data_IF_779170755352
#
_entry.id   IF_779170755352
#
_cell.length_a   1.000
_cell.length_b   1.000
_cell.length_c   1.000
_cell.angle_alpha   90.00
_cell.angle_beta   90.00
_cell.angle_gamma   90.00
#
_symmetry.space_group_name_H-M   'P 1'
#
loop_
_entity.id
_entity.type
_entity.pdbx_description
1 polymer ?
#
# COMPACT_ATOMS: atom_id res chain seq x y z
N UNK A 1 26.70 -38.05 15.89
CA UNK A 1 28.00 -37.48 15.66
C UNK A 1 27.47 -36.46 15.21
N UNK A 2 27.86 -35.16 16.32
CA UNK A 2 27.73 -33.93 15.75
C UNK A 2 29.24 -33.69 15.32
N UNK A 3 28.90 -33.25 13.55
CA UNK A 3 30.43 -32.95 13.20
C UNK A 3 30.04 -31.37 13.61
N UNK A 4 30.91 -30.77 14.71
CA UNK A 4 31.47 -29.43 14.93
C UNK A 4 32.06 -29.31 13.74
N UNK A 5 31.53 -28.52 12.81
CA UNK A 5 32.10 -27.55 11.59
C UNK A 5 33.82 -26.41 12.36
N UNK A 6 34.66 -26.88 12.36
CA UNK A 6 35.60 -26.12 12.95
C UNK A 6 35.88 -24.58 11.67
N UNK A 7 34.80 -23.77 12.37
CA UNK A 7 35.18 -22.45 11.14
C UNK A 7 36.68 -22.04 11.67
N UNK A 8 37.28 -22.20 12.38
CA UNK A 8 38.31 -21.70 12.05
C UNK A 8 39.12 -22.47 11.21
N UNK A 9 39.20 -23.55 10.37
CA UNK A 9 39.48 -24.27 9.32
C UNK A 9 38.68 -23.54 8.28
N UNK A 10 37.69 -23.46 7.89
CA UNK A 10 36.65 -23.56 6.72
C UNK A 10 36.66 -21.89 6.30
N UNK A 11 37.26 -20.68 7.60
CA UNK A 11 37.62 -19.61 7.15
C UNK A 11 38.70 -19.73 5.62
N UNK A 12 39.89 -20.18 6.04
CA UNK A 12 40.81 -20.20 5.20
C UNK A 12 40.26 -21.13 4.06
N UNK A 13 40.19 -20.18 3.05
CA UNK A 13 39.53 -20.78 1.33
C UNK A 13 37.49 -19.99 1.30
N UNK A 14 37.43 -19.64 2.47
CA UNK A 14 35.88 -19.09 1.90
C UNK A 14 36.06 -18.11 1.53
N UNK A 15 34.90 -17.90 0.05
CA UNK A 15 34.96 -16.44 -0.53
C UNK A 15 34.31 -15.47 0.88
N UNK A 16 34.67 -14.29 -0.16
CA UNK A 16 34.26 -12.96 1.04
C UNK A 16 32.99 -12.51 1.03
N UNK A 17 31.73 -12.80 0.07
CA UNK A 17 30.44 -13.10 0.33
C UNK A 17 30.03 -13.76 1.34
N UNK A 18 31.02 -15.62 1.50
CA UNK A 18 30.00 -16.11 2.73
C UNK A 18 30.77 -16.34 3.82
N UNK A 19 31.94 -15.52 3.77
CA UNK A 19 32.24 -15.07 5.10
C UNK A 19 31.10 -13.56 5.66
N UNK A 20 30.81 -12.83 4.53
CA UNK A 20 29.69 -11.92 4.67
C UNK A 20 29.01 -12.41 5.64
N UNK A 21 28.37 -13.15 5.07
CA UNK A 21 26.73 -14.02 4.96
C UNK A 21 26.97 -14.89 6.52
N UNK A 22 27.85 -15.58 6.74
CA UNK A 22 28.02 -15.87 8.11
C UNK A 22 28.24 -15.06 9.34
N UNK A 23 28.74 -13.75 9.01
CA UNK A 23 28.92 -12.98 9.95
C UNK A 23 27.53 -11.99 9.94
N UNK A 24 27.01 -11.96 9.24
CA UNK A 24 25.64 -10.98 9.00
C UNK A 24 24.58 -12.24 9.39
N UNK A 25 24.63 -13.25 9.41
CA UNK A 25 23.86 -14.53 10.39
C UNK A 25 24.21 -14.35 11.39
N UNK A 26 24.87 -14.63 11.95
CA UNK A 26 25.43 -14.41 13.29
C UNK A 26 24.79 -12.70 13.95
N UNK A 27 25.62 -11.88 13.27
CA UNK A 27 24.41 -10.35 13.83
C UNK A 27 22.97 -10.68 14.18
N UNK A 28 22.27 -11.07 13.22
CA UNK A 28 21.20 -11.37 12.95
C UNK A 28 20.31 -11.62 14.15
N UNK A 29 21.26 -13.08 14.53
CA UNK A 29 20.48 -14.20 15.58
C UNK A 29 20.84 -13.33 16.87
N UNK A 30 22.33 -12.77 17.07
CA UNK A 30 22.44 -11.96 18.67
C UNK A 30 21.28 -10.67 18.21
N UNK A 31 20.91 -9.95 17.08
CA UNK A 31 19.85 -9.15 16.94
C UNK A 31 18.81 -9.89 17.49
N UNK A 32 18.03 -10.54 17.41
CA UNK A 32 17.13 -11.32 17.45
C UNK A 32 17.10 -12.25 18.99
N UNK A 33 17.80 -12.34 19.86
CA UNK A 33 17.96 -12.60 21.08
C UNK A 33 18.69 -11.65 22.27
N UNK A 34 18.57 -10.40 21.70
CA UNK A 34 19.50 -9.58 22.65
C UNK A 34 20.49 -9.17 22.92
N UNK A 35 21.55 -10.59 22.16
CA UNK A 35 22.81 -10.77 22.45
C UNK A 35 22.77 -12.55 23.08
N UNK A 36 22.12 -13.01 23.58
CA UNK A 36 22.11 -14.19 24.35
C UNK A 36 22.32 -15.20 23.76
N UNK A 37 22.49 -15.51 22.35
CA UNK A 37 22.67 -15.95 21.58
C UNK A 37 23.61 -15.55 20.10
N UNK A 38 24.55 -16.30 19.87
CA UNK A 38 25.42 -16.00 18.51
C UNK A 38 25.41 -17.52 17.66
N UNK A 39 25.65 -17.73 16.71
CA UNK A 39 25.90 -18.25 15.66
C UNK A 39 27.68 -18.47 15.45
N UNK A 40 28.60 -17.75 15.96
CA UNK A 40 29.68 -17.86 16.37
C UNK A 40 30.45 -17.16 17.38
N UNK A 41 31.32 -17.81 18.16
CA UNK A 41 32.13 -17.33 19.09
C UNK A 41 32.87 -16.34 18.67
N UNK A 42 33.34 -15.22 19.80
CA UNK A 42 34.21 -13.97 19.74
C UNK A 42 36.11 -14.73 18.49
N UNK A 43 36.52 -15.79 18.92
CA UNK A 43 37.45 -16.44 18.50
C UNK A 43 37.04 -16.46 16.96
N UNK A 44 35.62 -17.18 16.42
CA UNK A 44 35.84 -17.94 15.41
C UNK A 44 35.23 -16.34 14.38
N UNK A 45 34.71 -15.39 14.92
CA UNK A 45 34.68 -14.05 13.93
C UNK A 45 35.86 -13.30 13.63
N UNK A 46 36.87 -13.39 14.89
CA UNK A 46 37.94 -12.66 14.49
C UNK A 46 39.39 -13.45 13.80
N UNK A 47 38.69 -15.26 13.42
CA UNK A 47 39.57 -15.96 12.35
C UNK A 47 39.08 -15.67 11.28
N UNK A 48 37.68 -15.25 11.19
CA UNK A 48 37.08 -14.26 9.33
C UNK A 48 37.70 -13.75 9.12
N UNK A 49 37.37 -12.45 10.56
CA UNK A 49 38.20 -10.85 10.06
C UNK A 49 39.46 -10.90 9.78
N UNK A 50 40.78 -11.64 10.19
CA UNK A 50 41.65 -12.06 10.17
C UNK A 50 42.20 -12.80 8.91
N UNK A 51 41.56 -13.55 8.31
CA UNK A 51 41.76 -14.06 7.03
C UNK A 51 41.26 -13.53 5.90
N UNK A 52 39.98 -12.42 6.37
CA UNK A 52 39.77 -11.27 4.71
C UNK A 52 40.96 -10.52 5.01
N UNK A 53 41.78 -10.46 6.00
CA UNK A 53 42.89 -9.38 5.86
C UNK A 53 44.08 -9.69 5.29
N UNK A 54 44.37 -11.16 5.43
CA UNK A 54 45.64 -11.89 5.01
C UNK A 54 45.50 -12.22 3.89
N UNK A 55 43.67 -11.83 3.17
CA UNK A 55 43.58 -12.03 1.66
C UNK A 55 43.57 -10.92 0.69
N UNK A 56 43.69 -9.66 1.52
CA UNK A 56 43.47 -8.97 0.90
C UNK A 56 41.91 -8.71 0.56
N UNK A 57 41.08 -9.34 1.40
CA UNK A 57 39.49 -9.41 1.08
C UNK A 57 38.42 -8.36 1.85
N UNK A 58 39.62 -7.91 3.21
CA UNK A 58 39.42 -6.72 3.83
C UNK A 58 38.02 -5.40 3.57
N UNK A 59 38.30 -4.62 2.40
CA UNK A 59 37.80 -3.70 1.86
C UNK A 59 36.35 -3.95 1.27
N UNK A 60 36.29 -5.13 0.46
CA UNK A 60 34.95 -5.67 0.05
C UNK A 60 34.41 -6.14 0.77
N UNK A 61 34.50 -6.49 2.07
CA UNK A 61 34.15 -7.13 3.84
C UNK A 61 34.02 -6.41 4.03
N UNK A 62 34.23 -4.64 4.44
CA UNK A 62 33.83 -3.80 4.70
C UNK A 62 32.72 -3.07 4.05
N UNK A 63 32.79 -2.87 2.36
CA UNK A 63 31.95 -2.70 2.16
C UNK A 63 30.55 -3.60 2.04
N UNK A 64 30.90 -4.57 2.10
CA UNK A 64 29.22 -5.60 2.09
C UNK A 64 28.85 -4.98 3.96
N UNK A 65 29.61 -4.88 4.79
CA UNK A 65 29.05 -4.60 6.04
C UNK A 65 28.31 -3.40 6.05
N UNK A 66 28.85 -2.35 4.95
CA UNK A 66 28.21 -0.86 5.23
C UNK A 66 26.86 -0.95 4.24
N UNK A 67 27.10 -1.66 3.37
CA UNK A 67 25.40 -1.99 2.72
C UNK A 67 24.51 -2.53 3.54
N UNK A 68 25.16 -3.85 4.30
CA UNK A 68 24.06 -4.47 5.50
C UNK A 68 23.36 -3.59 7.05
N UNK A 69 24.71 -2.39 7.22
CA UNK A 69 24.09 -1.74 8.10
C UNK A 69 22.99 -1.09 7.17
N UNK A 70 23.15 0.08 6.28
CA UNK A 70 22.21 0.26 5.33
C UNK A 70 20.45 -0.15 5.54
N UNK A 71 20.67 -1.20 4.62
CA UNK A 71 19.60 -2.74 4.31
C UNK A 71 18.79 -2.80 6.08
N UNK A 72 20.00 -2.37 6.97
CA UNK A 72 18.87 -2.68 8.51
C UNK A 72 18.35 -1.57 8.83
N UNK A 73 18.75 0.12 8.41
CA UNK A 73 18.07 1.17 8.27
C UNK A 73 16.79 1.38 7.41
N UNK A 74 16.90 0.73 6.17
CA UNK A 74 16.08 1.00 5.41
C UNK A 74 14.44 -0.12 5.74
N UNK A 75 14.91 -1.16 7.05
CA UNK A 75 14.03 -1.75 7.15
C UNK A 75 13.28 -1.26 8.00
N UNK A 76 13.92 0.01 8.87
CA UNK A 76 13.00 0.45 10.08
C UNK A 76 12.20 1.44 8.69
N UNK A 77 12.64 2.22 8.01
CA UNK A 77 12.03 3.03 6.69
C UNK A 77 10.93 2.15 6.23
N UNK A 78 10.89 1.36 6.18
CA UNK A 78 10.23 0.55 5.22
C UNK A 78 8.55 -0.17 6.53
N UNK A 79 9.02 -0.42 7.90
CA UNK A 79 7.96 -0.36 8.78
C UNK A 79 7.34 0.97 9.18
N UNK A 80 8.20 1.78 8.99
CA UNK A 80 7.57 3.36 9.05
C UNK A 80 6.53 3.59 8.36
N UNK A 81 7.04 3.26 6.82
CA UNK A 81 6.01 3.65 5.75
C UNK A 81 5.07 3.05 5.90
N UNK A 82 5.55 1.25 6.45
CA UNK A 82 3.89 0.67 6.16
C UNK A 82 3.09 1.30 7.32
N UNK A 83 3.08 1.36 8.58
CA UNK A 83 2.67 2.37 10.06
C UNK A 83 1.78 2.94 9.38
N UNK A 84 2.63 4.22 8.14
CA UNK A 84 2.09 5.28 7.46
C UNK A 84 0.65 5.05 6.39
N UNK A 85 1.30 3.96 6.11
CA UNK A 85 -0.17 3.49 5.36
C UNK A 85 -1.06 2.73 6.01
N UNK A 86 -0.94 1.84 7.25
CA UNK A 86 -1.91 1.88 8.36
C UNK A 86 -2.82 2.45 8.70
N UNK A 87 -2.30 4.18 8.92
CA UNK A 87 -2.86 5.24 9.58
C UNK A 87 -3.76 5.80 8.46
N UNK A 88 -3.12 6.07 7.54
CA UNK A 88 -3.78 6.67 6.11
C UNK A 88 -5.14 5.44 5.77
N UNK A 89 -4.87 4.48 5.66
CA UNK A 89 -6.24 3.13 5.49
C UNK A 89 -7.23 3.16 6.65
N UNK A 90 -6.66 3.40 7.97
CA UNK A 90 -7.52 3.69 9.00
C UNK A 90 -8.32 4.49 8.82
N UNK A 91 -8.09 6.15 8.48
CA UNK A 91 -8.45 7.05 8.18
C UNK A 91 -9.63 7.01 6.85
N UNK A 92 -9.08 6.43 5.84
CA UNK A 92 -10.27 5.81 5.17
C UNK A 92 -10.92 5.29 5.58
N UNK A 93 -11.23 4.10 6.04
CA UNK A 93 -11.90 3.10 6.45
C UNK A 93 -13.04 3.95 7.57
N UNK A 94 -12.13 4.64 8.46
CA UNK A 94 -13.61 5.26 9.58
C UNK A 94 -14.27 6.15 8.85
N UNK A 95 -13.50 6.77 7.78
CA UNK A 95 -14.77 7.72 6.52
C UNK A 95 -15.64 7.14 5.92
N UNK A 96 -15.06 6.14 5.72
CA UNK A 96 -16.07 4.95 4.91
C UNK A 96 -17.03 4.27 6.16
N UNK A 97 -16.80 4.14 6.72
CA UNK A 97 -17.79 3.04 7.93
C UNK A 97 -18.58 4.54 8.53
N UNK A 98 -18.10 5.88 9.00
CA UNK A 98 -18.78 6.89 9.45
C UNK A 98 -19.93 6.96 8.02
N UNK A 99 -19.73 6.47 6.68
CA UNK A 99 -20.32 7.02 5.95
C UNK A 99 -21.44 5.58 6.07
N UNK A 100 -21.01 4.63 6.01
CA UNK A 100 -21.95 3.18 6.17
C UNK A 100 -23.17 3.86 7.13
N UNK A 101 -23.09 4.34 8.33
CA UNK A 101 -23.42 4.33 9.44
C UNK A 101 -24.77 5.30 9.14
N UNK A 102 -24.54 6.37 8.91
CA UNK A 102 -25.42 7.60 8.31
C UNK A 102 -26.30 7.25 7.14
N UNK A 103 -25.78 6.33 6.05
CA UNK A 103 -26.86 5.71 5.02
C UNK A 103 -27.96 4.81 5.32
N UNK A 104 -27.07 4.07 6.42
CA UNK A 104 -28.36 3.06 6.65
C UNK A 104 -29.33 3.24 7.81
N UNK A 105 -29.20 4.29 8.45
CA UNK A 105 -30.39 5.29 9.22
C UNK A 105 -31.50 6.04 8.23
N UNK A 106 -31.64 6.33 6.92
CA UNK A 106 -32.52 6.85 5.90
C UNK A 106 -33.29 6.31 4.74
N UNK A 107 -32.51 4.72 4.42
CA UNK A 107 -33.01 4.08 3.84
C UNK A 107 -32.24 4.55 2.14
N UNK A 108 -31.82 5.30 2.04
CA UNK A 108 -31.09 6.22 0.88
C UNK A 108 -30.36 5.16 -0.52
N UNK A 109 -30.21 4.16 0.27
CA UNK A 109 -29.93 2.98 -0.73
C UNK A 109 -30.90 2.35 -1.62
N UNK A 110 -32.27 2.22 -0.96
CA UNK A 110 -33.35 2.43 -1.65
C UNK A 110 -33.74 2.98 -3.10
N UNK A 111 -33.40 4.48 -2.72
CA UNK A 111 -33.51 5.35 -4.15
C UNK A 111 -32.31 5.57 -4.64
N UNK A 112 -30.90 5.30 -4.40
CA UNK A 112 -30.44 5.19 -5.88
C UNK A 112 -30.41 4.06 -6.38
N UNK A 113 -30.71 3.09 -5.96
CA UNK A 113 -30.86 1.59 -6.40
C UNK A 113 -32.06 1.57 -7.86
N UNK A 114 -33.12 2.56 -7.44
CA UNK A 114 -34.17 2.57 -8.21
C UNK A 114 -33.81 3.75 -9.39
N UNK A 115 -33.16 5.14 -8.80
CA UNK A 115 -32.75 5.56 -9.72
C UNK A 115 -31.50 4.92 -11.05
N UNK A 116 -30.66 4.20 -10.43
CA UNK A 116 -30.13 3.17 -11.74
C UNK A 116 -30.36 2.31 -12.29
N UNK A 117 -31.74 2.33 -11.83
CA UNK A 117 -32.72 1.34 -12.66
C UNK A 117 -33.65 1.91 -13.36
N UNK A 118 -34.10 3.15 -13.29
CA UNK A 118 -35.03 3.31 -14.20
C UNK A 118 -33.98 4.55 -15.13
N UNK A 119 -32.70 4.56 -15.33
CA UNK A 119 -31.85 5.24 -16.39
C UNK A 119 -32.08 4.52 -18.05
N UNK A 120 -32.42 5.07 -18.26
CA UNK A 120 -32.73 5.57 -19.64
C UNK A 120 -34.42 5.26 -20.11
N UNK A 121 -35.42 5.33 -19.27
CA UNK A 121 -36.54 5.50 -19.38
C UNK A 121 -37.41 6.83 -19.36
N UNK A 122 -38.11 7.47 -20.10
CA UNK A 122 -38.74 8.78 -19.75
C UNK A 122 -40.08 9.00 -18.36
N UNK A 123 -39.84 10.03 -17.88
CA UNK A 123 -40.59 10.14 -16.94
C UNK A 123 -42.30 9.90 -17.21
N UNK A 124 -43.14 9.97 -18.68
CA UNK A 124 -43.69 9.38 -18.71
C UNK A 124 -43.98 7.88 -19.24
N UNK A 125 -42.82 6.83 -19.74
CA UNK A 125 -42.33 5.84 -19.23
C UNK A 125 -42.94 5.09 -18.20
N UNK A 126 -42.19 5.90 -16.85
CA UNK A 126 -42.09 5.93 -15.70
C UNK A 126 -43.40 5.68 -14.59
N UNK A 127 -44.11 6.27 -15.48
CA UNK A 127 -45.64 6.53 -15.17
C UNK A 127 -46.49 5.25 -15.20
N UNK A 128 -45.91 4.23 -16.31
CA UNK A 128 -46.59 2.94 -16.64
C UNK A 128 -46.21 1.61 -15.92
N UNK A 129 -47.18 1.11 -15.47
CA UNK A 129 -46.93 0.36 -14.33
C UNK A 129 -46.10 -0.91 -14.87
N UNK A 130 -46.28 -1.48 -16.47
CA UNK A 130 -44.98 -2.14 -17.00
C UNK A 130 -43.80 -1.71 -16.91
N UNK A 131 -43.86 -0.55 -16.83
CA UNK A 131 -41.76 0.27 -16.84
C UNK A 131 -41.39 0.06 -15.68
N UNK A 132 -42.54 0.18 -14.71
CA UNK A 132 -42.24 0.38 -13.37
C UNK A 132 -42.14 -1.35 -12.78
N UNK A 133 -42.69 -1.98 -13.00
CA UNK A 133 -41.95 -3.54 -13.12
C UNK A 133 -40.91 -3.84 -13.41
N UNK A 134 -40.23 -3.55 -14.26
CA UNK A 134 -38.72 -3.66 -14.77
C UNK A 134 -38.16 -2.78 -14.18
N UNK A 135 -38.22 -1.58 -13.78
CA UNK A 135 -37.27 -1.07 -13.19
C UNK A 135 -37.09 -1.78 -11.69
N UNK A 136 -37.98 -2.25 -11.31
CA UNK A 136 -38.07 -2.62 -9.72
C UNK A 136 -37.41 -3.97 -9.93
N UNK A 137 -37.46 -5.08 -11.00
CA UNK A 137 -36.88 -6.14 -11.06
C UNK A 137 -35.20 -5.79 -11.15
N UNK A 138 -34.99 -4.80 -12.08
CA UNK A 138 -33.80 -4.35 -11.84
C UNK A 138 -32.75 -3.72 -10.93
N UNK A 139 -33.65 -3.13 -10.00
CA UNK A 139 -33.42 -2.24 -9.14
C UNK A 139 -33.46 -3.58 -7.59
N UNK A 140 -33.76 -4.87 -7.77
CA UNK A 140 -34.00 -6.14 -7.29
C UNK A 140 -32.79 -6.75 -7.89
N UNK A 141 -32.49 -6.79 -8.75
CA UNK A 141 -31.08 -7.45 -9.09
C UNK A 141 -29.82 -6.35 -8.55
N UNK A 142 -29.49 -5.34 -9.05
CA UNK A 142 -28.92 -4.80 -8.49
C UNK A 142 -28.70 -4.45 -6.67
N UNK A 143 -29.70 -4.37 -6.20
CA UNK A 143 -30.27 -4.53 -4.82
C UNK A 143 -29.45 -6.04 -4.67
N UNK A 144 -29.55 -7.53 -5.20
CA UNK A 144 -28.94 -8.39 -5.13
C UNK A 144 -26.85 -8.34 -5.30
N UNK A 145 -27.57 -7.92 -6.49
CA UNK A 145 -25.71 -7.82 -6.94
C UNK A 145 -24.77 -6.68 -5.52
N UNK A 146 -25.49 -5.74 -4.90
CA UNK A 146 -25.04 -5.02 -4.34
C UNK A 146 -25.12 -4.60 -2.52
N UNK A 147 -26.08 -5.82 -2.37
CA UNK A 147 -26.43 -6.64 -1.59
C UNK A 147 -25.66 -6.96 0.05
N UNK A 148 -24.29 -6.48 -0.60
CA UNK A 148 -23.19 -7.05 0.24
C UNK A 148 -22.66 -5.81 1.31
N UNK A 149 -22.99 -4.52 0.53
CA UNK A 149 -22.60 -3.50 0.76
C UNK A 149 -23.46 -2.34 0.48
N UNK A 150 -24.31 -1.72 1.48
CA UNK A 150 -25.34 -0.58 1.57
C UNK A 150 -24.91 0.60 1.71
N UNK A 151 -23.95 1.73 0.70
CA UNK A 151 -23.27 2.73 0.77
C UNK A 151 -23.11 3.70 -0.10
N UNK A 152 -24.39 3.86 -1.21
CA UNK A 152 -24.31 4.95 -2.17
C UNK A 152 -25.21 6.57 -2.01
N UNK A 153 -26.11 6.42 -0.55
CA UNK A 153 -26.20 8.11 -0.45
C UNK A 153 -26.33 8.39 0.95
N UNK A 154 -25.07 8.81 1.51
CA UNK A 154 -24.31 9.18 2.41
C UNK A 154 -23.94 10.55 1.60
N UNK A 155 -24.18 10.90 0.87
CA UNK A 155 -23.14 12.20 -0.37
C UNK A 155 -24.00 13.49 -0.37
N UNK A 156 -25.65 12.95 -0.19
CA UNK A 156 -25.69 14.36 -0.01
C UNK A 156 -26.02 15.41 1.26
N UNK A 157 -25.56 14.77 2.39
CA UNK A 157 -25.10 15.65 3.57
C UNK A 157 -23.69 15.91 3.46
N UNK A 158 -23.22 16.15 2.64
CA UNK A 158 -21.46 16.81 2.85
C UNK A 158 -21.89 18.33 1.52
N UNK A 159 -22.58 18.75 1.29
CA UNK A 159 -22.49 20.62 1.79
C UNK A 159 -23.42 20.91 2.90
N UNK A 160 -22.84 21.75 3.88
CA UNK A 160 -23.81 22.26 4.68
C UNK A 160 -24.03 23.69 4.27
N UNK A 161 -24.09 23.96 2.94
CA UNK A 161 -24.01 25.48 1.97
C UNK A 161 -25.83 25.69 2.07
N UNK A 162 -26.78 24.98 2.28
CA UNK A 162 -28.34 25.40 2.20
C UNK A 162 -28.82 25.10 3.28
N UNK A 163 -28.82 26.43 4.11
CA UNK A 163 -29.52 26.49 5.03
C UNK A 163 -30.90 26.27 5.34
N UNK A 164 -31.83 26.30 6.60
CA UNK A 164 -32.58 26.30 6.99
C UNK A 164 -34.28 26.38 6.10
N UNK A 165 -34.43 24.94 5.12
CA UNK A 165 -35.50 24.85 3.98
C UNK A 165 -35.44 23.50 3.65
N UNK A 166 -36.88 23.54 3.44
CA UNK A 166 -37.62 21.94 3.53
C UNK A 166 -36.67 20.91 2.90
N UNK A 167 -36.39 19.66 2.94
CA UNK A 167 -35.71 18.56 1.93
C UNK A 167 -36.69 18.11 0.68
N UNK A 168 -37.75 18.99 0.51
CA UNK A 168 -38.50 18.41 -0.38
C UNK A 168 -38.90 19.42 -1.26
N UNK A 169 -38.21 20.83 -1.38
CA UNK A 169 -38.61 21.17 -2.54
C UNK A 169 -37.55 21.60 -3.68
N UNK A 170 -37.11 21.47 -4.52
CA UNK A 170 -36.76 22.06 -5.72
C UNK A 170 -35.78 20.98 -6.55
N UNK A 171 -36.28 20.56 -7.87
CA UNK A 171 -35.07 20.78 -9.23
C UNK A 171 -33.80 20.57 -9.03
N UNK A 172 -33.35 19.45 -10.11
CA UNK A 172 -32.84 19.03 -10.96
C UNK A 172 -30.71 18.76 -10.63
N UNK A 173 -30.65 17.80 -10.60
CA UNK A 173 -29.21 17.49 -11.51
C UNK A 173 -28.05 18.11 -11.02
N UNK A 174 -27.66 17.65 -9.44
CA UNK A 174 -26.66 17.32 -9.41
C UNK A 174 -26.29 16.31 -8.70
N UNK A 175 -25.75 15.27 -9.71
CA UNK A 175 -25.23 14.08 -8.82
C UNK A 175 -23.71 14.61 -7.68
N UNK A 176 -23.98 14.38 -6.25
CA UNK A 176 -22.97 15.05 -5.49
C UNK A 176 -21.75 14.52 -6.00
N UNK A 177 -20.83 15.58 -5.83
CA UNK A 177 -19.34 15.29 -5.90
C UNK A 177 -18.73 14.54 -5.05
N UNK A 178 -17.51 13.29 -5.22
CA UNK A 178 -17.36 12.75 -4.25
C UNK A 178 -16.87 13.34 -3.00
N UNK A 179 -17.32 13.53 -1.40
CA UNK A 179 -16.81 14.14 -0.71
C UNK A 179 -15.07 14.64 -0.35
N UNK A 180 -14.93 16.04 -1.17
CA UNK A 180 -13.12 15.96 -0.73
C UNK A 180 -12.28 15.48 0.08
N UNK A 181 -12.70 15.06 1.44
CA UNK A 181 -12.08 14.82 2.54
C UNK A 181 -11.36 13.52 1.88
N UNK A 182 -12.67 12.60 1.49
CA UNK A 182 -12.61 11.50 1.06
C UNK A 182 -11.62 11.38 0.44
N UNK A 183 -11.67 12.24 -0.88
CA UNK A 183 -11.07 12.43 -1.91
C UNK A 183 -9.15 12.42 -1.44
N UNK A 184 -9.29 13.47 -0.59
CA UNK A 184 -7.98 13.06 -0.46
C UNK A 184 -7.34 12.62 0.55
N UNK A 185 -8.34 11.93 1.33
CA UNK A 185 -7.76 10.76 2.61
C UNK A 185 -7.22 9.42 1.71
N UNK A 186 -7.74 9.20 0.50
CA UNK A 186 -7.56 7.90 -0.59
C UNK A 186 -6.57 8.52 -1.00
N UNK A 187 -6.41 9.44 -2.14
CA UNK A 187 -5.27 9.97 -2.41
C UNK A 187 -3.89 10.06 -1.45
N UNK A 188 -4.01 9.75 0.14
CA UNK A 188 -3.28 10.30 1.07
C UNK A 188 -2.66 8.72 1.48
N UNK A 189 -3.47 7.60 0.98
CA UNK A 189 -3.31 6.10 1.25
C UNK A 189 -2.48 5.87 0.03
N UNK A 190 -2.39 6.38 -1.57
CA UNK A 190 -2.25 5.82 -2.56
C UNK A 190 -0.51 6.62 -2.65
N UNK A 191 -0.20 7.90 -1.93
CA UNK A 191 1.31 8.53 -1.42
C UNK A 191 1.87 7.44 -0.68
N UNK A 192 1.00 7.07 0.67
CA UNK A 192 1.92 6.17 1.22
C UNK A 192 2.46 5.05 0.76
N UNK A 193 1.52 4.86 0.43
CA UNK A 193 2.06 2.86 -0.50
C UNK A 193 3.68 3.39 -1.42
N UNK A 194 2.93 4.21 -2.16
CA UNK A 194 4.67 5.47 -2.86
C UNK A 194 5.43 5.19 -2.60
N UNK A 195 5.51 5.76 -0.93
CA UNK A 195 6.68 5.87 0.09
C UNK A 195 7.31 4.10 0.16
N UNK A 196 6.15 3.46 0.82
CA UNK A 196 6.87 1.99 1.42
C UNK A 196 7.08 1.34 -0.01
N UNK A 197 6.72 1.46 -1.46
CA UNK A 197 7.54 0.41 -2.59
C UNK A 197 8.41 1.20 -2.65
N UNK A 198 8.73 2.85 -2.57
CA UNK A 198 10.11 3.34 -2.52
C UNK A 198 10.92 2.70 -1.89
N UNK A 199 11.02 2.30 -0.41
CA UNK A 199 11.74 1.82 0.45
C UNK A 199 11.92 0.68 -0.26
N UNK A 200 10.69 -0.58 -0.15
CA UNK A 200 11.34 -1.55 -1.23
C UNK A 200 12.29 -1.83 -2.11
N UNK A 201 11.81 -0.53 -3.13
CA UNK A 201 12.75 -0.56 -4.04
C UNK A 201 14.21 -0.17 -3.56
N UNK A 202 14.95 0.48 -2.66
CA UNK A 202 16.00 0.92 -2.37
C UNK A 202 16.70 -0.06 -1.30
N UNK A 203 15.63 -1.29 -1.01
CA UNK A 203 16.32 -2.44 -0.23
C UNK A 203 17.13 -3.28 -2.00
N UNK A 204 16.19 -3.35 -2.72
CA UNK A 204 16.14 -4.35 -3.77
C UNK A 204 17.25 -3.69 -4.61
N UNK A 205 17.99 -2.72 -4.54
CA UNK A 205 18.92 -2.13 -5.28
C UNK A 205 19.94 -2.32 -4.86
N UNK A 206 20.30 -1.95 -2.94
CA UNK A 206 21.59 -2.36 -2.13
C UNK A 206 21.71 -3.78 -2.25
N UNK A 207 20.69 -4.59 -2.36
CA UNK A 207 21.25 -6.41 -2.19
C UNK A 207 21.74 -6.49 -4.06
N UNK A 208 20.98 -5.96 -5.01
CA UNK A 208 21.68 -5.67 -6.39
C UNK A 208 23.20 -5.70 -6.58
N UNK A 209 23.42 -4.82 -5.42
CA UNK A 209 24.74 -3.88 -5.03
C UNK A 209 25.93 -4.86 -4.66
N UNK A 210 25.41 -5.73 -3.24
CA UNK A 210 25.68 -6.16 -2.60
C UNK A 210 26.06 -7.91 -3.56
N UNK A 211 25.34 -8.37 -3.69
CA UNK A 211 25.30 -9.46 -4.94
C UNK A 211 24.88 -10.81 -3.69
N UNK A 212 24.48 -10.44 -2.69
CA UNK A 212 24.14 -11.44 -1.82
C UNK A 212 23.34 -10.61 -0.92
N UNK A 213 22.25 -11.44 -0.44
CA UNK A 213 21.44 -11.55 0.27
C UNK A 213 21.77 -10.64 1.52
N UNK A 214 21.14 -9.20 2.01
CA UNK A 214 21.22 -8.77 3.11
C UNK A 214 20.04 -8.80 4.34
N UNK A 215 18.84 -9.20 4.02
CA UNK A 215 17.69 -9.17 4.95
C UNK A 215 17.50 -10.88 5.73
N UNK A 216 17.23 -10.69 6.46
CA UNK A 216 17.11 -11.93 7.47
C UNK A 216 15.93 -12.78 6.88
N UNK A 217 15.42 -13.86 7.27
CA UNK A 217 14.70 -14.37 6.85
C UNK A 217 13.25 -13.90 7.64
N UNK A 218 13.28 -13.30 9.34
CA UNK A 218 12.18 -12.71 9.48
C UNK A 218 12.07 -11.20 9.07
N UNK A 219 12.77 -10.76 8.53
CA UNK A 219 12.62 -9.41 8.11
C UNK A 219 12.07 -9.46 6.50
N UNK A 220 12.29 -10.73 5.32
CA UNK A 220 12.13 -11.22 4.58
C UNK A 220 9.97 -11.93 4.47
N UNK A 221 9.60 -12.03 5.49
CA UNK A 221 8.64 -12.85 5.78
C UNK A 221 7.53 -11.52 6.08
N UNK A 222 7.87 -10.21 7.31
CA UNK A 222 7.53 -9.25 7.41
C UNK A 222 7.30 -8.68 6.09
N UNK A 223 8.37 -8.43 5.45
CA UNK A 223 7.94 -7.48 3.87
C UNK A 223 7.33 -8.48 3.22
N UNK A 224 7.08 -9.86 2.85
CA UNK A 224 5.86 -10.33 2.51
C UNK A 224 4.99 -10.15 3.05
N UNK A 225 4.78 -10.00 4.17
CA UNK A 225 3.35 -9.75 5.31
C UNK A 225 2.79 -7.82 4.90
N UNK A 226 3.89 -7.62 4.81
CA UNK A 226 3.39 -6.06 4.66
C UNK A 226 2.53 -5.57 3.25
N UNK A 227 3.31 -6.46 2.31
CA UNK A 227 3.06 -6.61 0.82
C UNK A 227 1.99 -7.21 0.52
N UNK A 228 1.40 -8.22 1.35
CA UNK A 228 -0.01 -8.66 0.85
C UNK A 228 -0.86 -7.79 1.33
N UNK A 229 -0.59 -7.18 2.43
CA UNK A 229 -1.84 -6.67 2.90
C UNK A 229 -1.95 -5.22 2.21
N UNK A 230 -0.88 -4.24 1.61
CA UNK A 230 -1.14 -3.08 0.87
C UNK A 230 -1.42 -3.76 -0.58
N UNK A 231 -1.42 -5.13 -1.19
CA UNK A 231 -1.89 -5.42 -2.09
C UNK A 231 -3.21 -5.59 -2.71
N UNK A 232 -3.54 -6.59 -1.10
CA UNK A 232 -5.43 -6.30 -0.47
C UNK A 232 -6.00 -5.35 -1.15
N UNK A 233 -5.37 -3.95 -0.23
CA UNK A 233 -5.73 -2.42 -0.27
C UNK A 233 -5.75 -2.27 -2.24
N UNK A 234 -4.90 -2.54 -2.70
CA UNK A 234 -4.70 -1.98 -4.10
C UNK A 234 -5.72 -3.21 -4.88
N UNK A 235 -6.31 -3.83 -4.58
CA UNK A 235 -7.30 -4.66 -5.42
C UNK A 235 -8.73 -4.50 -4.99
N UNK A 236 -8.63 -3.42 -3.85
CA UNK A 236 -9.78 -3.14 -3.42
C UNK A 236 -10.53 -4.01 -2.78
N UNK A 237 -10.12 -4.79 -2.12
CA UNK A 237 -10.60 -5.86 -1.48
C UNK A 237 -11.81 -5.57 -0.62
N UNK A 238 -12.70 -6.52 0.04
CA UNK A 238 -13.72 -5.79 0.97
C UNK A 238 -14.48 -4.63 1.00
N UNK A 239 -14.74 -3.77 2.11
CA UNK A 239 -15.82 -2.52 2.12
C UNK A 239 -14.90 -1.59 1.14
N UNK A 240 -13.39 -1.71 0.91
CA UNK A 240 -12.81 -0.53 -0.28
C UNK A 240 -13.19 -0.69 -1.22
N UNK A 241 -13.74 -1.59 -1.91
CA UNK A 241 -14.28 -2.04 -2.74
C UNK A 241 -15.85 -0.62 -2.76
N UNK A 242 -16.12 -0.50 -2.58
CA UNK A 242 -17.06 0.72 -2.45
C UNK A 242 -16.46 2.01 -3.29
N UNK A 243 -14.94 2.31 -3.07
CA UNK A 243 -14.71 3.26 -3.86
C UNK A 243 -14.88 3.17 -5.55
N UNK A 244 -14.96 1.92 -5.62
CA UNK A 244 -15.14 1.62 -7.25
C UNK A 244 -16.33 2.30 -7.77
N UNK A 245 -17.31 2.65 -7.02
CA UNK A 245 -18.55 2.92 -7.29
C UNK A 245 -18.25 4.66 -8.19
N UNK A 246 -17.88 4.94 -7.53
CA UNK A 246 -17.04 6.38 -8.17
C UNK A 246 -16.56 6.20 -10.09
N UNK A 247 -15.57 5.26 -9.78
CA UNK A 247 -15.19 5.29 -11.34
C UNK A 247 -16.30 4.59 -12.20
N UNK A 248 -17.47 3.81 -11.56
CA UNK A 248 -18.83 3.19 -12.19
C UNK A 248 -19.25 4.80 -12.96
N UNK A 249 -19.69 5.19 -11.97
CA UNK A 249 -20.29 7.24 -12.14
C UNK A 249 -19.83 7.62 -12.99
N UNK A 250 -18.71 7.90 -12.90
CA UNK A 250 -18.07 8.70 -14.24
C UNK A 250 -17.85 8.21 -15.82
N UNK A 251 -17.52 6.95 -15.34
CA UNK A 251 -18.03 6.08 -16.85
C UNK A 251 -19.42 5.96 -17.77
N UNK A 252 -19.92 6.25 -16.32
CA UNK A 252 -21.84 6.75 -17.22
C UNK A 252 -21.98 7.66 -17.49
N UNK A 253 -20.93 8.75 -17.23
CA UNK A 253 -21.58 10.13 -17.11
C UNK A 253 -22.09 10.84 -16.04
N UNK A 254 -22.27 10.24 -15.29
CA UNK A 254 -22.66 10.72 -14.08
C UNK A 254 -22.33 11.40 -12.78
N UNK A 255 -20.88 11.23 -13.12
CA UNK A 255 -20.26 12.21 -12.42
C UNK A 255 -19.17 13.25 -13.56
N UNK A 256 -19.29 14.33 -13.37
CA UNK A 256 -18.78 15.96 -14.00
C UNK A 256 -16.89 15.35 -13.48
N UNK A 257 -16.00 15.28 -14.27
CA UNK A 257 -14.81 14.92 -14.11
C UNK A 257 -13.93 16.23 -13.34
N UNK A 258 -14.97 17.37 -13.79
CA UNK A 258 -14.12 18.69 -13.76
C UNK A 258 -14.13 19.43 -12.33
N UNK A 259 -14.98 19.07 -11.32
CA UNK A 259 -15.17 19.05 -9.70
C UNK A 259 -14.55 18.27 -8.96
N UNK A 260 -13.24 17.71 -9.18
CA UNK A 260 -13.11 17.01 -8.12
C UNK A 260 -11.79 18.04 -7.79
N UNK A 261 -11.86 17.58 -6.24
CA UNK A 261 -11.07 18.11 -5.21
C UNK A 261 -9.15 17.71 -5.24
N UNK A 262 -9.29 16.50 -5.92
CA UNK A 262 -8.49 15.74 -6.25
C UNK A 262 -8.24 15.48 -7.75
N UNK A 263 -8.06 16.17 -8.95
CA UNK A 263 -8.15 15.20 -10.47
C UNK A 263 -7.71 13.83 -10.43
N UNK A 264 -6.68 13.17 -9.54
CA UNK A 264 -6.07 12.09 -10.18
C UNK A 264 -7.31 10.87 -9.49
N UNK A 265 -8.44 11.32 -8.20
CA UNK A 265 -8.77 10.29 -8.25
C UNK A 265 -9.49 9.49 -8.72
N UNK A 266 -10.30 9.84 -10.05
CA UNK A 266 -11.21 8.71 -10.25
C UNK A 266 -10.30 7.90 -11.04
N UNK A 267 -8.79 8.72 -11.82
CA UNK A 267 -8.19 7.68 -12.66
C UNK A 267 -7.21 6.74 -11.70
N UNK A 268 -6.87 6.99 -10.27
CA UNK A 268 -6.25 6.32 -9.42
C UNK A 268 -7.31 5.20 -9.30
N UNK A 269 -8.68 5.20 -8.97
CA UNK A 269 -9.53 4.55 -8.88
C UNK A 269 -9.42 3.40 -9.84
N UNK A 270 -9.93 3.85 -11.13
CA UNK A 270 -9.69 2.97 -12.27
C UNK A 270 -8.44 2.14 -12.55
N UNK A 271 -7.45 3.02 -12.24
CA UNK A 271 -6.30 1.57 -12.54
C UNK A 271 -5.23 1.81 -10.78
N UNK A 272 -5.86 0.85 -9.86
CA UNK A 272 -4.93 1.21 -8.94
C UNK A 272 -3.83 0.81 -8.73
N UNK A 273 -3.14 -0.02 -9.45
CA UNK A 273 -2.17 -1.07 -9.99
C UNK A 273 -0.86 0.08 -10.87
N UNK A 274 -1.57 0.63 -11.40
CA UNK A 274 -0.78 1.79 -11.87
C UNK A 274 -0.44 3.24 -11.18
N UNK A 275 -1.86 3.37 -10.65
CA UNK A 275 -1.80 4.83 -9.17
C UNK A 275 -0.59 4.45 -8.79
N UNK A 276 -0.31 3.24 -7.66
CA UNK A 276 0.21 3.10 -6.84
C UNK A 276 1.68 2.49 -6.92
N UNK A 277 2.07 2.53 -8.43
CA UNK A 277 3.19 1.90 -9.22
C UNK A 277 4.60 3.14 -8.72
N UNK A 278 5.91 2.48 -8.68
CA UNK A 278 6.56 3.66 -8.74
C UNK A 278 6.86 4.21 -10.36
N UNK A 279 7.25 5.47 -10.53
CA UNK A 279 7.33 5.97 -12.30
C UNK A 279 9.18 5.70 -12.04
N UNK A 280 9.12 5.10 -13.27
CA UNK A 280 10.86 5.07 -13.59
C UNK A 280 11.61 6.66 -13.31
N UNK A 281 11.31 7.42 -13.08
CA UNK A 281 11.36 8.82 -12.47
C UNK A 281 11.87 8.81 -11.62
N UNK A 282 10.76 8.14 -10.67
CA UNK A 282 11.04 8.21 -8.92
C UNK A 282 12.46 7.30 -8.53
N UNK A 283 12.07 5.73 -9.61
CA UNK A 283 13.35 4.84 -9.23
C UNK A 283 14.43 5.08 -9.46
N UNK A 284 14.92 6.30 -10.95
CA UNK A 284 16.47 6.88 -11.09
C UNK A 284 16.54 7.34 -9.86
N UNK A 285 16.02 8.46 -9.28
CA UNK A 285 16.16 9.08 -7.79
C UNK A 285 16.38 8.69 -6.60
N UNK A 286 15.58 7.49 -6.88
CA UNK A 286 15.90 6.56 -5.61
C UNK A 286 16.93 6.13 -5.60
N UNK A 287 17.77 5.54 -6.95
CA UNK A 287 18.96 4.55 -7.45
C UNK A 287 20.44 6.21 -6.90
N UNK A 288 19.74 7.15 -7.56
CA UNK A 288 20.87 8.28 -7.69
C UNK A 288 20.88 8.51 -5.92
N UNK A 289 19.93 8.17 -4.87
CA UNK A 289 20.18 9.11 -3.40
C UNK A 289 20.68 7.92 -2.80
N UNK A 290 20.17 6.68 -3.04
CA UNK A 290 21.61 5.38 -2.50
C UNK A 290 22.98 5.81 -2.80
N UNK A 291 23.11 5.78 -4.14
CA UNK A 291 24.64 5.90 -4.45
C UNK A 291 25.47 6.95 -4.18
N UNK A 292 24.53 8.19 -3.59
CA UNK A 292 25.35 9.56 -3.12
C UNK A 292 25.66 9.21 -1.90
N UNK A 293 25.05 8.22 -1.10
CA UNK A 293 25.23 7.62 0.52
C UNK A 293 26.17 6.60 0.61
N UNK A 294 26.30 5.64 -0.27
CA UNK A 294 27.59 4.52 -0.68
C UNK A 294 28.59 5.66 -0.97
N UNK A 295 28.90 6.37 -2.17
CA UNK A 295 30.15 7.61 -2.16
C UNK A 295 30.24 8.52 -1.27
N UNK A 296 29.55 8.89 -0.28
CA UNK A 296 30.34 9.74 0.92
C UNK A 296 30.43 9.09 2.00
N UNK A 297 30.02 7.72 2.16
CA UNK A 297 30.73 6.82 3.49
C UNK A 297 32.39 6.26 2.75
N UNK A 298 32.23 6.53 1.78
CA UNK A 298 33.50 5.73 1.44
C UNK A 298 34.97 6.24 1.09
N UNK A 299 34.83 8.05 1.76
CA UNK A 299 36.04 8.67 2.08
C UNK A 299 36.00 8.32 3.95
#
# INVERSE_FOLDING_TARGET
>A
MNMNLNIKTLAKGMRVEDKAKLLFADRNKRGETSGKEGLLTPDEEKAIIDDAQDLHQITELNRLNKLFNMSSFLMLDIQTAYLHFKLAEGRLLNMLTGMILVGEGSDALGNAIYDLSSNGYSQEQLEDEKFQVEVDKKAEEFRKKYKRNGLTEIYDYFDPSVGDGSYFDTKTEVLSQPNPLLQRAFMMVIQEIKKFRKQIYNIEYIETKARIDLLSERDKRTLESFTNEIDDFVNLKDHLGLIKMFADFADKGMLKRDGLSEPKFLEAIKNMSKATRLSKKAKIKAESEIEEVIQKQSY
#
